data_IF_337857999609
#
_entry.id   IF_337857999609
#
_cell.length_a   1.000
_cell.length_b   1.000
_cell.length_c   1.000
_cell.angle_alpha   90.00
_cell.angle_beta   90.00
_cell.angle_gamma   90.00
#
_symmetry.space_group_name_H-M   'P 1'
#
loop_
_entity.id
_entity.type
_entity.pdbx_description
1 polymer ?
#
# COMPACT_ATOMS: atom_id res chain seq x y z
N UNK A 1 17.71 -3.61 11.30
CA UNK A 1 16.14 -3.21 11.81
C UNK A 1 15.91 -1.86 12.14
N UNK A 2 14.96 -0.94 11.67
CA UNK A 2 14.65 0.80 11.49
C UNK A 2 13.33 0.67 12.52
N UNK A 3 13.96 1.09 13.99
CA UNK A 3 12.64 1.96 14.30
C UNK A 3 12.12 3.01 13.95
N UNK A 4 10.90 3.75 13.42
CA UNK A 4 10.12 4.75 13.10
C UNK A 4 9.11 5.48 13.41
N UNK A 5 9.27 6.65 15.44
CA UNK A 5 8.85 6.80 15.87
C UNK A 5 7.73 8.22 15.06
N UNK A 6 6.78 8.35 15.12
CA UNK A 6 5.76 9.38 15.04
C UNK A 6 4.79 9.46 15.81
N UNK A 7 4.23 10.55 15.76
CA UNK A 7 3.35 11.32 16.90
C UNK A 7 1.58 10.67 17.22
N UNK A 8 1.10 10.00 15.91
CA UNK A 8 0.35 9.58 16.21
C UNK A 8 0.44 8.43 15.02
N UNK A 9 -1.61 8.32 14.81
CA UNK A 9 -1.85 7.16 13.84
C UNK A 9 -1.88 7.73 12.47
N UNK A 10 -2.07 9.02 12.50
CA UNK A 10 -2.41 9.81 10.79
C UNK A 10 -0.82 10.29 10.02
N UNK A 11 0.28 10.75 11.40
CA UNK A 11 1.52 10.53 10.96
C UNK A 11 2.08 9.43 10.91
N UNK A 12 1.52 8.18 11.36
CA UNK A 12 2.29 6.96 11.00
C UNK A 12 1.87 6.47 9.37
N UNK A 13 0.76 6.87 9.26
CA UNK A 13 -0.12 6.14 8.17
C UNK A 13 0.28 6.95 7.39
N UNK A 14 0.74 8.28 6.88
CA UNK A 14 1.23 8.97 6.26
C UNK A 14 2.80 8.71 5.56
N UNK A 15 2.97 8.46 6.98
CA UNK A 15 4.58 7.75 6.47
C UNK A 15 4.67 6.77 6.14
N UNK A 16 3.98 5.26 6.31
CA UNK A 16 4.30 4.35 5.37
C UNK A 16 3.81 4.34 4.25
N UNK A 17 2.49 5.34 3.72
CA UNK A 17 2.02 5.22 2.76
C UNK A 17 3.12 6.38 1.57
N UNK A 18 3.75 7.21 2.15
CA UNK A 18 4.45 8.04 1.49
C UNK A 18 5.97 6.92 0.88
N UNK A 19 5.99 6.13 1.95
CA UNK A 19 7.29 5.14 1.92
C UNK A 19 6.86 4.05 0.68
N UNK A 20 5.52 3.24 0.50
CA UNK A 20 5.00 2.59 -0.51
C UNK A 20 5.41 3.14 -1.83
N UNK A 21 4.75 4.33 -2.07
CA UNK A 21 4.74 5.65 -3.09
C UNK A 21 6.05 5.60 -3.58
N UNK A 22 7.53 5.78 -2.52
CA UNK A 22 8.57 5.74 -3.22
C UNK A 22 9.12 5.17 -3.51
N UNK A 23 8.59 3.87 -2.94
CA UNK A 23 9.14 2.36 -3.35
C UNK A 23 8.72 1.50 -4.77
N UNK A 24 7.80 2.09 -5.01
CA UNK A 24 6.91 1.87 -6.49
C UNK A 24 7.38 2.95 -7.49
N UNK A 25 7.39 3.75 -6.98
CA UNK A 25 8.63 5.18 -8.06
C UNK A 25 9.88 4.21 -8.27
N UNK A 26 10.51 4.26 -7.68
CA UNK A 26 11.56 3.90 -7.73
C UNK A 26 12.04 2.58 -8.40
N UNK A 27 11.08 1.53 -7.78
CA UNK A 27 11.68 0.81 -9.19
C UNK A 27 11.29 0.52 -10.28
N UNK A 28 10.08 1.72 -10.46
CA UNK A 28 9.45 2.21 -12.02
C UNK A 28 9.00 0.97 -12.78
N UNK A 29 8.14 0.18 -11.60
CA UNK A 29 7.34 -0.88 -12.58
C UNK A 29 7.06 -0.95 -14.24
N UNK A 30 7.21 -1.74 -14.73
CA UNK A 30 6.78 -2.11 -16.30
C UNK A 30 5.85 -3.31 -16.43
N UNK A 31 5.16 -3.87 -17.37
CA UNK A 31 4.37 -5.36 -17.48
C UNK A 31 5.47 -5.80 -17.71
N UNK A 32 6.44 -6.16 -17.92
CA UNK A 32 7.14 -7.21 -18.08
C UNK A 32 8.09 -7.40 -16.65
N UNK A 33 8.46 -6.42 -16.10
CA UNK A 33 9.11 -6.32 -14.31
C UNK A 33 7.49 -5.44 -13.60
N UNK A 34 6.69 -5.89 -12.93
CA UNK A 34 5.71 -5.44 -12.00
C UNK A 34 6.18 -5.42 -10.52
N UNK A 35 6.16 -4.71 -9.90
CA UNK A 35 5.85 -4.33 -8.43
C UNK A 35 5.31 -5.38 -7.85
N UNK A 36 5.79 -6.13 -6.75
CA UNK A 36 4.60 -7.01 -6.00
C UNK A 36 4.81 -6.56 -4.76
N UNK A 37 3.23 -6.40 -4.52
CA UNK A 37 3.11 -5.58 -2.76
C UNK A 37 2.37 -6.70 -1.96
N UNK A 38 2.78 -6.94 -0.68
CA UNK A 38 1.66 -7.94 0.50
C UNK A 38 0.88 -6.51 0.80
N UNK A 39 -0.46 -6.80 1.11
CA UNK A 39 -1.24 -6.21 1.83
C UNK A 39 -1.74 -6.56 2.89
N UNK A 40 -1.86 -6.21 4.43
CA UNK A 40 -2.59 -6.28 5.10
C UNK A 40 -3.99 -6.07 5.32
N UNK A 41 -4.99 -6.81 5.68
CA UNK A 41 -6.15 -6.23 6.47
C UNK A 41 -6.99 -5.43 7.90
N UNK A 42 -7.51 -5.60 8.31
CA UNK A 42 -7.46 -5.02 9.64
C UNK A 42 -7.86 -3.59 9.79
N UNK A 43 -7.44 -2.59 11.07
CA UNK A 43 -7.89 -1.30 11.16
C UNK A 43 -6.51 -0.78 11.02
N UNK A 44 -5.46 -1.26 11.06
CA UNK A 44 -3.97 -0.27 10.86
C UNK A 44 -3.56 -0.08 9.74
N UNK A 45 -3.79 -0.68 8.87
CA UNK A 45 -3.54 0.24 7.20
C UNK A 45 -4.84 0.54 6.45
N UNK A 46 -5.81 1.21 7.44
CA UNK A 46 -7.00 1.96 6.60
C UNK A 46 -6.14 3.95 7.05
N UNK A 47 -5.47 3.77 7.28
CA UNK A 47 -5.03 5.35 7.04
C UNK A 47 -3.80 5.06 6.00
N UNK A 48 -3.41 4.08 5.82
CA UNK A 48 -2.17 4.15 5.22
C UNK A 48 -3.00 3.67 3.30
N UNK A 49 -4.32 2.96 3.55
CA UNK A 49 -4.80 3.06 2.05
C UNK A 49 -5.55 4.53 1.98
N UNK A 50 -6.41 5.20 2.54
CA UNK A 50 -6.62 6.69 2.47
C UNK A 50 -5.65 7.54 1.55
N UNK A 51 -4.42 7.62 2.46
CA UNK A 51 -2.82 8.23 1.88
C UNK A 51 -2.72 7.82 0.38
N UNK A 52 -2.81 6.22 0.08
CA UNK A 52 -2.36 5.75 -1.18
C UNK A 52 -3.24 6.15 -2.29
N UNK A 53 -4.72 6.06 -1.40
CA UNK A 53 -5.93 6.69 -3.11
C UNK A 53 -5.60 8.38 -3.04
N UNK A 54 -5.26 8.86 -2.24
CA UNK A 54 -5.52 10.68 -2.44
C UNK A 54 -4.02 10.42 -3.61
N UNK A 55 -2.70 9.67 -3.30
CA UNK A 55 -1.52 9.70 -4.14
C UNK A 55 -1.91 9.67 -5.70
N UNK A 56 -3.12 8.39 -5.75
CA UNK A 56 -3.65 8.11 -7.29
C UNK A 56 -4.30 8.83 -7.53
N UNK A 57 -4.97 9.54 -6.70
CA UNK A 57 -5.70 10.38 -7.53
C UNK A 57 -5.19 12.08 -7.78
N UNK A 58 -4.24 12.25 -7.26
CA UNK A 58 -3.28 13.35 -7.37
C UNK A 58 -2.31 12.96 -8.68
N UNK A 59 -2.36 11.70 -9.37
CA UNK A 59 -1.73 11.43 -10.60
C UNK A 59 0.09 11.13 -10.01
N UNK A 60 -0.18 11.00 -8.93
CA UNK A 60 1.59 11.03 -7.70
C UNK A 60 2.10 9.64 -7.79
N UNK A 61 0.98 8.69 -7.88
CA UNK A 61 1.12 7.04 -7.92
C UNK A 61 0.19 6.45 -8.95
N UNK A 62 1.08 5.14 -9.69
CA UNK A 62 0.45 4.47 -10.24
C UNK A 62 0.40 2.96 -10.21
N UNK A 63 -0.76 2.49 -10.16
CA UNK A 63 -0.65 0.70 -9.90
C UNK A 63 -1.06 0.05 -10.81
N UNK A 64 -0.88 0.77 -12.30
CA UNK A 64 -0.89 -0.29 -13.63
C UNK A 64 0.11 -1.62 -13.72
N UNK A 65 1.10 -1.23 -12.74
CA UNK A 65 2.21 -2.52 -12.76
C UNK A 65 2.38 -3.01 -11.59
N UNK A 66 1.46 -3.12 -10.97
CA UNK A 66 1.68 -3.71 -9.42
C UNK A 66 0.35 -4.63 -9.47
N UNK A 67 1.29 -5.93 -8.60
CA UNK A 67 0.79 -7.35 -8.59
C UNK A 67 0.62 -7.44 -6.96
N UNK A 68 -0.51 -7.37 -6.62
CA UNK A 68 -1.24 -7.60 -4.94
C UNK A 68 -0.81 -9.12 -4.24
N UNK A 69 -0.68 -9.32 -3.09
CA UNK A 69 -1.11 -10.28 -2.52
C UNK A 69 -1.57 -10.14 -1.11
N UNK A 70 -2.77 -10.54 -0.71
CA UNK A 70 -3.56 -10.35 0.73
C UNK A 70 -2.79 -11.26 1.42
N UNK A 71 -3.36 -11.17 2.69
CA UNK A 71 -2.53 -12.05 3.90
C UNK A 71 -3.43 -13.41 4.12
N UNK A 72 -4.80 -13.02 4.04
CA UNK A 72 -5.66 -14.28 4.70
C UNK A 72 -6.86 -13.84 3.88
N UNK A 73 -7.91 -14.68 4.01
CA UNK A 73 -9.58 -14.81 3.73
C UNK A 73 -9.91 -15.82 4.84
N UNK A 74 -11.32 -15.96 4.62
CA UNK A 74 -12.22 -16.89 5.73
C UNK A 74 -12.62 -18.21 4.58
N UNK A 75 -12.20 -19.48 5.32
CA UNK A 75 -13.11 -20.47 4.38
C UNK A 75 -14.69 -20.33 4.48
N UNK A 76 -14.85 -20.64 3.11
CA UNK A 76 -16.00 -20.95 3.22
C UNK A 76 -17.41 -19.55 3.37
N UNK A 77 -16.76 -18.58 2.69
CA UNK A 77 -17.29 -16.97 2.92
C UNK A 77 -18.72 -17.20 1.22
N UNK A 78 -19.31 -16.59 1.46
CA UNK A 78 -20.35 -16.45 0.05
C UNK A 78 -19.44 -15.97 -1.01
N UNK A 79 -19.72 -16.36 -2.17
CA UNK A 79 -18.82 -15.36 -3.40
C UNK A 79 -19.85 -15.18 -3.78
N UNK A 80 -20.23 -13.34 -3.93
CA UNK A 80 -20.83 -12.97 -4.52
C UNK A 80 -20.77 -12.35 -6.03
#
# INVERSE_FOLDING_TARGET
MRLVIRKDFEAVSYHVAKYVKERIKEFAPTVSKPFVLGLPTGSSPIGVYRNLVKFHQAGELSFKNVITFNMDEYVGLPRY
#
